data_IF_198303064582
#
_entry.id   IF_198303064582
#
_cell.length_a   1.000
_cell.length_b   1.000
_cell.length_c   1.000
_cell.angle_alpha   90.00
_cell.angle_beta   90.00
_cell.angle_gamma   90.00
#
_symmetry.space_group_name_H-M   'P 1'
#
loop_
_entity.id
_entity.type
_entity.pdbx_description
1 polymer ?
#
# COMPACT_ATOMS: atom_id res chain seq x y z
N UNK A 1 11.14 -1.71 54.43
CA UNK A 1 11.87 -1.00 53.37
C UNK A 1 12.30 -2.24 52.73
N UNK A 2 12.16 -1.42 51.09
CA UNK A 2 12.56 -2.43 50.00
C UNK A 2 14.07 -2.65 50.10
N UNK A 3 14.77 -3.66 49.14
CA UNK A 3 14.97 -3.34 47.26
C UNK A 3 14.78 -5.14 47.12
N UNK A 4 14.45 -5.24 46.10
CA UNK A 4 14.78 -6.37 45.22
C UNK A 4 15.69 -6.13 44.16
N UNK A 5 16.53 -6.53 44.23
CA UNK A 5 17.49 -6.36 42.90
C UNK A 5 16.79 -7.23 41.75
N UNK A 6 16.77 -6.69 40.30
CA UNK A 6 16.27 -6.83 39.10
C UNK A 6 17.63 -7.02 38.77
N UNK A 7 17.85 -8.00 38.57
CA UNK A 7 19.27 -8.32 37.41
C UNK A 7 18.58 -8.08 35.87
N UNK A 8 18.93 -7.13 35.65
CA UNK A 8 18.92 -6.58 33.80
C UNK A 8 19.45 -7.92 32.95
N UNK A 9 18.98 -8.58 32.38
CA UNK A 9 19.61 -9.67 31.83
C UNK A 9 19.63 -8.71 30.12
N UNK A 10 20.85 -8.38 29.73
CA UNK A 10 21.33 -7.76 28.99
C UNK A 10 21.06 -8.61 27.40
N UNK A 11 20.01 -8.94 26.82
CA UNK A 11 19.75 -9.56 25.52
C UNK A 11 20.92 -8.31 24.61
N UNK A 12 22.20 -8.95 24.12
CA UNK A 12 23.16 -8.17 23.10
C UNK A 12 21.77 -8.98 21.89
N UNK A 13 21.26 -8.86 21.33
CA UNK A 13 20.46 -8.80 20.14
C UNK A 13 21.69 -8.56 18.83
N UNK A 14 22.62 -9.42 18.46
CA UNK A 14 22.99 -9.40 17.26
C UNK A 14 22.32 -9.02 16.19
N UNK A 15 21.73 -8.30 16.73
CA UNK A 15 20.91 -7.64 14.66
C UNK A 15 22.37 -7.63 13.31
N UNK A 16 22.59 -9.34 13.08
CA UNK A 16 22.80 -9.46 11.52
C UNK A 16 21.80 -8.99 10.67
N UNK A 17 22.60 -8.07 9.99
CA UNK A 17 21.40 -7.65 8.72
C UNK A 17 21.76 -8.30 8.16
N UNK A 18 21.36 -9.65 7.79
CA UNK A 18 21.76 -10.14 6.80
C UNK A 18 20.72 -10.48 6.12
N UNK A 19 20.51 -9.29 5.26
CA UNK A 19 19.36 -9.50 4.26
C UNK A 19 19.65 -10.38 3.28
N UNK A 20 19.38 -11.88 3.11
CA UNK A 20 19.54 -12.59 1.47
C UNK A 20 18.67 -12.12 0.68
N UNK A 21 18.85 -11.69 -0.13
CA UNK A 21 17.87 -10.97 -1.18
C UNK A 21 17.50 -12.42 -1.95
N UNK A 22 16.84 -13.63 -1.33
CA UNK A 22 16.69 -14.37 -2.34
C UNK A 22 16.11 -13.80 -3.78
N UNK A 23 16.55 -14.23 -5.18
CA UNK A 23 16.25 -13.74 -6.19
C UNK A 23 14.63 -14.09 -6.87
N UNK A 24 13.78 -13.11 -6.34
CA UNK A 24 12.19 -12.70 -6.66
C UNK A 24 12.32 -13.22 -8.09
N UNK A 25 11.99 -13.89 -8.92
CA UNK A 25 11.67 -14.13 -10.08
C UNK A 25 10.99 -12.67 -10.59
N UNK A 26 10.83 -12.13 -12.02
CA UNK A 26 10.92 -11.07 -12.25
C UNK A 26 9.61 -11.37 -12.54
N UNK A 27 8.52 -11.19 -11.98
CA UNK A 27 6.97 -11.05 -12.76
C UNK A 27 7.18 -9.83 -13.37
N UNK A 28 6.76 -10.21 -14.23
CA UNK A 28 6.40 -8.80 -15.71
C UNK A 28 4.60 -8.86 -14.78
N UNK A 29 4.55 -7.53 -14.70
CA UNK A 29 3.45 -7.03 -14.44
C UNK A 29 2.95 -6.66 -16.03
N UNK A 30 2.01 -7.21 -16.55
CA UNK A 30 1.63 -6.74 -17.71
C UNK A 30 0.36 -5.50 -18.18
N UNK A 31 1.15 -4.50 -18.19
CA UNK A 31 0.18 -3.29 -17.95
C UNK A 31 -0.13 -2.36 -19.01
N UNK A 32 -1.88 -2.91 -19.65
CA UNK A 32 -2.60 -2.42 -20.50
C UNK A 32 -2.51 -1.12 -20.79
N UNK A 33 -2.55 -0.39 -19.68
CA UNK A 33 -2.50 1.35 -19.94
C UNK A 33 -1.12 1.79 -19.93
N UNK A 34 -0.22 1.54 -19.12
CA UNK A 34 1.51 1.90 -19.07
C UNK A 34 1.79 1.54 -20.79
N UNK A 35 1.02 0.93 -21.49
CA UNK A 35 1.42 0.28 -22.86
C UNK A 35 1.44 1.05 -23.65
N UNK A 36 0.31 2.06 -23.81
CA UNK A 36 0.11 3.46 -24.22
C UNK A 36 0.81 4.61 -24.03
N UNK A 37 1.11 4.82 -22.69
CA UNK A 37 1.92 6.12 -22.48
C UNK A 37 3.20 5.86 -23.27
N UNK A 38 3.33 4.72 -22.80
CA UNK A 38 4.91 4.02 -23.26
C UNK A 38 5.17 3.90 -25.09
N UNK A 39 3.89 3.97 -25.50
CA UNK A 39 3.82 3.50 -26.95
C UNK A 39 3.94 4.94 -27.65
N UNK A 40 3.43 6.01 -27.00
CA UNK A 40 2.93 7.32 -27.40
C UNK A 40 4.37 8.38 -27.29
N UNK A 41 4.91 8.09 -26.04
CA UNK A 41 6.44 8.29 -25.95
C UNK A 41 7.53 8.16 -27.01
N UNK A 42 7.53 6.87 -27.13
CA UNK A 42 8.19 6.09 -28.19
C UNK A 42 8.06 6.55 -29.24
N UNK A 43 6.32 6.71 -30.06
CA UNK A 43 6.42 7.40 -31.12
C UNK A 43 6.68 8.55 -31.33
N UNK A 44 6.24 9.40 -30.12
CA UNK A 44 6.16 11.21 -30.70
C UNK A 44 8.03 11.16 -30.37
N UNK A 45 8.82 10.77 -29.61
CA UNK A 45 10.41 10.95 -29.87
C UNK A 45 11.34 10.06 -30.43
N UNK A 46 10.66 8.73 -31.31
CA UNK A 46 11.47 7.94 -32.19
C UNK A 46 12.23 7.38 -31.01
N UNK A 47 11.79 7.07 -30.12
CA UNK A 47 12.80 5.82 -28.99
C UNK A 47 12.12 4.83 -29.35
N UNK A 48 13.04 4.14 -28.59
CA UNK A 48 12.90 2.20 -28.57
C UNK A 48 11.88 2.07 -27.42
N UNK A 49 10.70 1.64 -27.66
CA UNK A 49 9.70 1.46 -26.80
C UNK A 49 9.56 0.05 -25.57
N UNK A 50 10.69 -0.54 -25.47
CA UNK A 50 11.69 -1.38 -24.32
C UNK A 50 12.43 -0.63 -24.08
N UNK A 51 12.72 0.18 -24.27
CA UNK A 51 14.29 1.23 -23.20
C UNK A 51 12.91 2.21 -22.44
N UNK A 52 11.90 2.69 -22.97
CA UNK A 52 11.21 3.05 -22.12
C UNK A 52 10.48 2.79 -21.36
N UNK A 53 9.92 1.46 -21.73
CA UNK A 53 9.18 0.46 -21.10
C UNK A 53 9.94 -0.07 -19.76
N UNK A 54 11.45 -0.33 -20.15
CA UNK A 54 12.45 -0.33 -19.02
C UNK A 54 12.44 0.56 -17.89
N UNK A 55 12.85 2.19 -17.69
CA UNK A 55 12.99 3.03 -17.33
C UNK A 55 11.14 3.14 -16.71
N UNK A 56 10.16 3.29 -17.21
CA UNK A 56 8.89 3.62 -16.36
C UNK A 56 9.09 2.44 -15.58
N UNK A 57 9.17 1.09 -15.29
CA UNK A 57 9.41 -0.19 -14.69
C UNK A 57 10.12 0.32 -13.32
N UNK A 58 11.28 0.46 -13.94
CA UNK A 58 12.53 1.00 -12.99
C UNK A 58 11.67 2.06 -12.02
N UNK A 59 11.37 3.26 -12.40
CA UNK A 59 10.86 4.20 -11.78
C UNK A 59 9.66 3.69 -10.79
N UNK A 60 8.56 2.29 -11.61
CA UNK A 60 7.78 2.63 -10.50
C UNK A 60 8.33 1.29 -9.30
N UNK A 61 9.18 0.46 -9.62
CA UNK A 61 10.03 -0.19 -8.66
C UNK A 61 10.39 0.66 -7.56
N UNK A 62 10.69 1.58 -7.95
CA UNK A 62 11.95 2.79 -7.05
C UNK A 62 10.87 3.04 -6.06
N UNK A 63 9.61 3.84 -6.82
CA UNK A 63 8.36 4.78 -5.94
C UNK A 63 7.59 3.70 -5.25
N UNK A 64 7.18 2.33 -5.85
CA UNK A 64 7.01 1.19 -4.41
C UNK A 64 8.24 1.26 -3.37
N UNK A 65 9.38 1.09 -3.71
CA UNK A 65 9.96 1.23 -2.25
C UNK A 65 9.99 2.01 -1.49
N UNK A 66 10.11 3.39 -2.00
CA UNK A 66 10.22 4.70 -1.27
C UNK A 66 8.84 4.56 -0.57
N UNK A 67 7.83 4.24 -0.98
CA UNK A 67 6.58 4.36 -0.53
C UNK A 67 6.00 3.07 0.84
N UNK A 68 6.90 2.18 0.91
CA UNK A 68 7.51 1.44 1.87
C UNK A 68 8.35 1.41 2.83
N UNK A 69 9.31 1.97 2.59
CA UNK A 69 9.87 2.89 3.47
C UNK A 69 9.68 3.73 4.01
N UNK A 70 8.65 4.57 3.92
CA UNK A 70 7.66 5.91 4.32
C UNK A 70 7.27 5.04 5.01
N UNK A 71 6.15 4.11 4.83
CA UNK A 71 5.73 3.47 5.72
C UNK A 71 6.04 2.77 6.84
N UNK A 72 7.49 2.16 6.34
CA UNK A 72 7.69 1.31 7.72
C UNK A 72 8.24 2.45 8.39
N UNK A 73 9.12 3.57 8.12
CA UNK A 73 9.78 4.66 9.00
C UNK A 73 8.49 5.00 9.79
N UNK A 74 6.95 5.26 9.63
CA UNK A 74 5.89 5.73 10.40
C UNK A 74 5.52 4.90 11.46
N UNK A 75 5.82 3.53 11.33
CA UNK A 75 5.85 2.33 11.83
C UNK A 75 6.58 2.01 13.63
N UNK A 76 7.67 2.22 12.79
CA UNK A 76 8.84 2.59 13.85
C UNK A 76 8.71 3.46 14.76
N UNK A 77 8.15 4.85 14.35
CA UNK A 77 8.10 5.67 15.48
C UNK A 77 6.40 5.55 16.15
N UNK A 78 5.55 4.45 15.62
CA UNK A 78 4.64 4.64 16.49
C UNK A 78 4.72 3.30 17.67
N UNK A 79 5.47 2.29 17.03
CA UNK A 79 6.22 1.54 17.83
C UNK A 79 7.11 1.95 19.09
N UNK A 80 8.22 3.24 19.05
CA UNK A 80 8.94 3.98 19.66
C UNK A 80 7.84 4.75 20.64
N UNK A 81 7.28 5.56 20.12
CA UNK A 81 6.11 5.94 20.70
C UNK A 81 5.14 4.72 21.94
N UNK A 82 5.21 3.86 21.62
CA UNK A 82 4.33 2.81 22.10
C UNK A 82 2.95 2.44 21.79
N UNK A 83 2.67 2.73 20.92
CA UNK A 83 1.28 2.95 20.32
C UNK A 83 1.00 1.99 19.78
N UNK A 84 1.91 0.73 18.89
CA UNK A 84 1.88 -0.26 18.85
C UNK A 84 3.10 -0.88 19.11
N UNK A 85 3.12 -2.11 19.25
CA UNK A 85 3.75 -3.34 19.03
C UNK A 85 4.45 -3.83 17.88
N UNK A 86 6.27 -4.31 17.41
CA UNK A 86 6.78 -4.97 16.84
C UNK A 86 6.10 -5.71 15.59
N UNK A 87 5.43 -6.92 16.18
CA UNK A 87 4.02 -7.70 15.79
C UNK A 87 3.52 -7.07 15.28
N UNK A 88 2.68 -5.84 15.59
CA UNK A 88 2.08 -5.44 14.88
C UNK A 88 2.33 -4.41 13.74
N UNK A 89 3.38 -3.90 13.69
CA UNK A 89 4.31 -3.49 12.78
C UNK A 89 4.21 -4.11 11.61
N UNK A 90 4.83 -5.82 11.92
CA UNK A 90 5.32 -7.09 11.03
C UNK A 90 3.75 -7.02 10.25
N UNK A 91 2.96 -6.94 10.90
CA UNK A 91 1.11 -7.30 10.50
C UNK A 91 0.95 -6.12 9.04
N UNK A 92 1.24 -5.30 9.42
CA UNK A 92 0.95 -3.95 9.08
C UNK A 92 1.85 -3.48 7.66
N UNK A 93 3.18 -4.04 7.91
CA UNK A 93 3.69 -4.28 6.34
C UNK A 93 3.54 -5.35 5.78
N UNK A 94 3.16 -6.11 6.34
CA UNK A 94 3.00 -7.51 5.06
C UNK A 94 1.58 -7.32 4.40
N UNK A 95 0.45 -6.93 5.39
CA UNK A 95 -1.24 -6.67 4.77
C UNK A 95 -0.62 -5.38 3.70
N UNK A 96 0.10 -4.14 3.87
CA UNK A 96 0.54 -4.11 2.77
C UNK A 96 0.97 -4.13 1.71
N UNK A 97 1.80 -4.88 1.73
CA UNK A 97 2.43 -5.29 0.84
C UNK A 97 1.37 -6.40 0.02
N UNK A 98 0.50 -7.16 0.75
CA UNK A 98 -0.49 -8.05 0.05
C UNK A 98 -1.38 -7.20 -0.73
N UNK A 99 -1.80 -6.07 -0.15
CA UNK A 99 -2.69 -5.01 -0.72
C UNK A 99 -2.11 -4.19 -1.64
N UNK A 100 -1.09 -4.16 -1.85
CA UNK A 100 -0.23 -3.66 -3.20
C UNK A 100 -0.33 -4.36 -4.16
N UNK A 101 0.08 -5.72 -3.96
CA UNK A 101 -0.43 -6.85 -4.95
C UNK A 101 -1.64 -7.20 -5.62
N UNK A 102 -2.28 -6.94 -4.58
CA UNK A 102 -3.85 -7.36 -5.11
C UNK A 102 -4.12 -6.01 -5.86
N UNK A 103 -4.38 -5.06 -5.70
CA UNK A 103 -4.51 -4.09 -6.42
C UNK A 103 -4.13 -4.21 -7.74
N UNK A 104 -2.49 -4.17 -7.86
CA UNK A 104 -2.20 -4.85 -9.38
C UNK A 104 -2.99 -5.48 -10.39
N UNK A 105 -3.31 -6.96 -9.45
CA UNK A 105 -3.75 -7.72 -10.30
C UNK A 105 -5.84 -7.43 -10.42
N UNK A 106 -6.36 -6.37 -9.19
CA UNK A 106 -7.34 -6.31 -9.66
C UNK A 106 -8.05 -5.41 -10.36
N UNK A 107 -7.11 -4.50 -11.10
CA UNK A 107 -7.48 -3.32 -11.73
C UNK A 107 -7.49 -3.69 -13.16
N UNK A 108 -7.03 -4.75 -13.65
CA UNK A 108 -7.87 -5.60 -14.73
C UNK A 108 -9.02 -5.98 -14.56
N UNK A 109 -9.53 -6.59 -13.38
CA UNK A 109 -10.91 -6.78 -13.26
C UNK A 109 -11.66 -5.81 -12.99
N UNK A 110 -11.51 -4.63 -13.04
CA UNK A 110 -11.97 -3.69 -12.56
C UNK A 110 -12.95 -2.97 -13.50
N UNK A 111 -11.59 -3.40 -15.02
CA UNK A 111 -11.94 -2.43 -16.15
C UNK A 111 -13.50 -2.83 -16.59
N UNK A 112 -13.82 -4.00 -16.44
CA UNK A 112 -15.65 -4.79 -16.86
C UNK A 112 -16.55 -4.53 -16.16
N UNK A 113 -16.03 -4.41 -15.01
CA UNK A 113 -17.25 -3.89 -13.56
C UNK A 113 -17.87 -2.48 -14.20
N UNK A 114 -19.21 -2.42 -13.92
CA UNK A 114 -20.39 -1.40 -13.82
C UNK A 114 -19.62 -0.71 -12.61
N UNK A 115 -20.21 0.57 -12.40
CA UNK A 115 -20.05 1.50 -11.49
C UNK A 115 -20.82 0.86 -9.62
N UNK A 116 -21.87 0.39 -10.07
CA UNK A 116 -22.03 -0.07 -8.70
C UNK A 116 -21.77 -1.55 -8.35
N UNK A 117 -20.98 -2.61 -8.98
CA UNK A 117 -20.24 -3.49 -8.73
C UNK A 117 -18.67 -3.13 -8.14
N UNK A 118 -18.21 -2.05 -8.69
CA UNK A 118 -17.27 -1.75 -8.81
C UNK A 118 -17.26 -0.84 -7.07
N UNK A 119 -18.12 -0.60 -7.31
CA UNK A 119 -18.38 0.17 -5.41
C UNK A 119 -18.81 -0.92 -4.85
N UNK A 120 -19.72 -1.83 -4.84
CA UNK A 120 -19.52 -3.42 -4.05
C UNK A 120 -18.37 -4.31 -3.85
N UNK A 121 -17.59 -4.25 -5.00
CA UNK A 121 -16.26 -4.59 -4.45
C UNK A 121 -15.72 -4.35 -3.55
N UNK A 122 -15.24 -2.69 -3.55
CA UNK A 122 -14.60 -1.68 -2.37
C UNK A 122 -14.94 -2.25 -1.45
N UNK A 123 -16.16 -1.67 -1.03
CA UNK A 123 -17.21 -1.74 0.06
C UNK A 123 -16.75 -3.51 1.11
N UNK A 124 -16.77 -4.21 -0.18
CA UNK A 124 -16.56 -5.53 0.83
C UNK A 124 -15.06 -5.31 1.08
N UNK A 125 -14.16 -4.81 0.22
CA UNK A 125 -12.60 -5.07 0.52
C UNK A 125 -12.58 -4.33 2.09
N UNK A 126 -13.36 -2.89 1.91
CA UNK A 126 -13.11 -2.20 3.15
C UNK A 126 -13.42 -2.77 4.16
N UNK A 127 -14.92 -3.58 4.17
CA UNK A 127 -14.88 -3.99 5.38
C UNK A 127 -14.27 -5.74 5.65
N UNK A 128 -13.53 -6.07 4.59
CA UNK A 128 -12.87 -7.51 5.04
C UNK A 128 -11.37 -6.82 5.94
N UNK A 129 -10.82 -5.59 5.30
CA UNK A 129 -9.63 -4.71 6.07
C UNK A 129 -10.17 -4.63 7.15
N UNK A 130 -11.54 -3.74 7.72
CA UNK A 130 -12.28 -3.41 9.53
C UNK A 130 -11.83 -4.96 9.82
N UNK A 131 -12.26 -5.99 9.60
CA UNK A 131 -12.41 -6.82 10.40
C UNK A 131 -11.16 -7.76 10.67
N UNK A 132 -9.99 -7.34 9.33
CA UNK A 132 -8.92 -8.18 9.39
C UNK A 132 -7.93 -7.20 10.73
N UNK A 133 -8.30 -5.74 10.93
CA UNK A 133 -7.38 -4.86 11.60
C UNK A 133 -8.10 -4.93 12.96
N UNK A 134 -9.18 -5.29 13.45
CA UNK A 134 -9.95 -5.68 14.38
C UNK A 134 -9.48 -7.13 14.77
N UNK A 135 -9.35 -8.13 14.22
CA UNK A 135 -8.69 -9.36 14.68
C UNK A 135 -6.70 -9.03 15.34
N UNK A 136 -6.79 -8.09 14.58
CA UNK A 136 -4.74 -8.27 14.77
C UNK A 136 -4.83 -7.36 15.73
N UNK A 137 -5.80 -6.53 16.39
CA UNK A 137 -5.71 -5.39 17.24
C UNK A 137 -4.73 -4.29 16.27
N UNK A 138 -4.91 -3.81 15.19
CA UNK A 138 -3.98 -3.06 14.71
C UNK A 138 -4.93 -1.31 14.12
N UNK A 139 -4.65 -0.72 14.00
CA UNK A 139 -4.87 0.19 13.56
C UNK A 139 -5.23 0.63 12.12
N UNK A 140 -6.66 0.28 11.38
CA UNK A 140 -6.57 0.19 9.78
C UNK A 140 -6.23 1.67 8.95
N UNK A 141 -5.78 2.77 9.85
CA UNK A 141 -5.41 3.87 9.23
C UNK A 141 -3.74 4.16 8.55
N UNK A 142 -3.20 3.15 9.68
CA UNK A 142 -1.91 2.88 9.00
C UNK A 142 -1.95 2.21 7.17
N UNK A 143 -2.92 1.56 6.86
CA UNK A 143 -3.00 0.65 5.76
C UNK A 143 -3.60 1.30 4.33
N UNK A 144 -4.01 2.87 4.73
CA UNK A 144 -4.68 3.45 3.85
C UNK A 144 -3.62 4.44 3.47
N UNK A 145 -3.24 4.56 2.34
CA UNK A 145 -2.14 5.45 2.42
C UNK A 145 -1.95 7.24 2.59
N UNK A 146 -1.47 7.58 3.53
CA UNK A 146 -1.48 8.52 4.30
C UNK A 146 -2.57 9.17 4.58
N UNK A 147 -4.10 8.87 4.43
CA UNK A 147 -5.14 9.64 3.67
C UNK A 147 -6.44 9.96 4.99
N UNK A 148 -5.99 10.25 6.23
CA UNK A 148 -6.99 11.18 6.69
C UNK A 148 -8.13 12.74 5.59
N UNK A 149 -7.56 12.36 4.72
CA UNK A 149 -8.33 12.88 3.45
C UNK A 149 -8.52 12.03 2.11
N UNK A 150 -9.05 11.46 2.58
CA UNK A 150 -9.73 10.50 0.92
C UNK A 150 -10.94 9.82 1.63
N UNK A 151 -12.00 10.26 1.36
CA UNK A 151 -13.27 10.09 1.81
C UNK A 151 -14.60 10.87 2.10
N UNK A 152 -14.21 12.07 3.02
CA UNK A 152 -14.96 12.96 3.41
C UNK A 152 -14.75 14.32 2.64
N UNK A 153 -15.06 14.70 1.85
CA UNK A 153 -15.12 16.23 1.05
C UNK A 153 -14.98 16.02 -0.40
N UNK A 154 -16.12 16.91 -0.72
CA UNK A 154 -16.15 17.73 -2.28
C UNK A 154 -16.09 16.26 -3.53
N UNK A 155 -17.49 16.26 -3.91
CA UNK A 155 -18.05 16.55 -5.21
C UNK A 155 -18.25 15.72 -6.16
N UNK A 156 -19.24 15.26 -6.05
CA UNK A 156 -20.24 14.39 -6.59
C UNK A 156 -21.93 14.30 -6.70
N UNK A 157 -22.52 15.54 -7.13
CA UNK A 157 -24.09 15.51 -7.53
C UNK A 157 -24.62 15.73 -6.55
N UNK A 158 -25.34 16.64 -5.78
CA UNK A 158 -26.15 16.91 -5.43
C UNK A 158 -26.70 18.50 -6.12
N UNK A 159 -27.37 18.17 -7.26
CA UNK A 159 -28.18 19.22 -7.39
C UNK A 159 -29.06 18.58 -6.84
N UNK A 160 -30.16 19.43 -6.08
CA UNK A 160 -31.25 19.22 -5.53
C UNK A 160 -31.88 19.95 -7.26
N UNK A 161 -32.56 19.13 -7.34
CA UNK A 161 -33.94 19.35 -8.23
C UNK A 161 -34.93 20.29 -7.62
N UNK A 162 -34.98 21.74 -7.11
CA UNK A 162 -35.60 22.71 -6.73
C UNK A 162 -35.88 23.46 -7.85
N UNK A 163 -37.07 23.19 -8.55
CA UNK A 163 -37.93 23.28 -9.30
C UNK A 163 -39.26 22.51 -9.46
N UNK A 164 -39.98 22.89 -8.48
CA UNK A 164 -41.39 22.26 -8.05
C UNK A 164 -41.81 24.11 -7.95
N UNK A 165 -42.41 24.72 -8.37
CA UNK A 165 -43.10 25.69 -8.90
C UNK A 165 -43.28 26.99 -10.19
#
# INVERSE_FOLDING_TARGET
>A
MNKKKFTLATLAVIVTSGVVILGVGRASADTNTQSTLVQMIAQKFGLNQSDVQSVFSQHHQERQGQMTEQLKTKLDQEVAAGKMTVEQETLLLNKYKELSDKRASQMENFKNLTPAEKQAAREKEKQDLVDWAKQNNVDIQYLHGGSRQMGMGHGFGSRKNQSAE
#
